data_IF_846929482862
#
_entry.id   IF_846929482862
#
_cell.length_a   1.000
_cell.length_b   1.000
_cell.length_c   1.000
_cell.angle_alpha   90.00
_cell.angle_beta   90.00
_cell.angle_gamma   90.00
#
_symmetry.space_group_name_H-M   'P 1'
#
loop_
_entity.id
_entity.type
_entity.pdbx_description
1 polymer ?
#
# COMPACT_ATOMS: atom_id res chain seq x y z
N UNK A 1 -4.91 13.42 -8.81
CA UNK A 1 -4.99 12.28 -9.77
C UNK A 1 -3.70 12.59 -10.90
N UNK A 2 -2.73 11.79 -10.41
CA UNK A 2 -1.58 12.08 -11.32
C UNK A 2 -1.87 11.32 -12.86
N UNK A 3 -1.41 12.21 -13.97
CA UNK A 3 -1.88 11.41 -15.18
C UNK A 3 -1.61 10.33 -15.29
N UNK A 4 -1.08 9.94 -14.56
CA UNK A 4 -0.10 7.82 -15.11
C UNK A 4 -1.47 7.43 -14.63
N UNK A 5 -2.27 7.35 -12.99
CA UNK A 5 -3.54 6.33 -13.02
C UNK A 5 -4.19 6.13 -14.10
N UNK A 6 -4.82 4.50 -14.17
CA UNK A 6 -5.64 4.44 -15.01
C UNK A 6 -7.70 4.17 -14.49
N UNK A 7 -7.83 5.03 -15.09
CA UNK A 7 -9.29 4.97 -14.30
C UNK A 7 -9.90 3.17 -14.75
N UNK A 8 -11.49 3.29 -14.02
CA UNK A 8 -11.62 1.67 -13.91
C UNK A 8 -12.21 1.28 -15.38
N UNK A 9 -12.60 2.28 -16.45
CA UNK A 9 -12.70 1.84 -17.63
C UNK A 9 -11.99 1.57 -18.50
N UNK A 10 -10.76 2.16 -18.19
CA UNK A 10 -9.87 1.67 -18.85
C UNK A 10 -9.43 0.59 -18.05
N UNK A 11 -9.13 0.13 -17.29
CA UNK A 11 -8.92 -0.99 -16.66
C UNK A 11 -9.71 -2.62 -17.33
N UNK A 12 -11.00 -2.37 -16.97
CA UNK A 12 -12.13 -3.17 -17.59
C UNK A 12 -11.54 -3.27 -18.80
N UNK A 13 -11.64 -2.15 -19.31
CA UNK A 13 -11.47 -2.65 -21.00
C UNK A 13 -10.17 -3.19 -21.29
N UNK A 14 -9.46 -3.47 -20.28
CA UNK A 14 -7.43 -4.07 -20.37
C UNK A 14 -8.15 -5.63 -20.47
N UNK A 15 -8.78 -5.77 -19.35
CA UNK A 15 -9.27 -7.48 -18.87
C UNK A 15 -10.48 -8.01 -19.34
N UNK A 16 -11.13 -7.01 -19.75
CA UNK A 16 -12.56 -7.90 -20.02
C UNK A 16 -12.70 -9.20 -21.43
N UNK A 17 -11.48 -8.96 -21.96
CA UNK A 17 -11.46 -10.59 -23.01
C UNK A 17 -9.94 -11.46 -22.65
N UNK A 18 -9.58 -10.95 -21.50
CA UNK A 18 -8.28 -11.92 -21.32
C UNK A 18 -9.00 -13.47 -20.59
N UNK A 19 -8.65 -14.21 -20.82
CA UNK A 19 -8.68 -15.58 -20.43
C UNK A 19 -7.33 -16.18 -20.56
N UNK A 20 -7.54 -17.20 -18.90
CA UNK A 20 -5.52 -17.74 -18.75
C UNK A 20 -6.27 -18.61 -18.24
N UNK A 21 -5.87 -19.58 -17.30
CA UNK A 21 -5.47 -20.76 -16.69
C UNK A 21 -6.41 -20.61 -15.09
N UNK A 22 -6.22 -19.45 -14.33
CA UNK A 22 -6.79 -18.41 -13.71
C UNK A 22 -8.26 -18.17 -13.53
N UNK A 23 -8.77 -17.93 -15.41
CA UNK A 23 -10.16 -18.14 -15.48
C UNK A 23 -10.59 -18.37 -16.76
N UNK A 24 -10.95 -19.00 -17.37
CA UNK A 24 -10.64 -19.67 -18.86
C UNK A 24 -11.97 -19.28 -19.33
N UNK A 25 -13.08 -19.04 -18.65
CA UNK A 25 -14.54 -19.21 -19.20
C UNK A 25 -15.30 -17.68 -18.56
N UNK A 26 -14.55 -17.14 -17.54
CA UNK A 26 -15.47 -16.10 -17.39
C UNK A 26 -14.23 -14.37 -17.36
N UNK A 27 -14.31 -13.82 -17.61
CA UNK A 27 -14.13 -12.47 -17.54
C UNK A 27 -13.17 -12.03 -16.35
N UNK A 28 -12.13 -11.39 -15.97
CA UNK A 28 -11.89 -11.37 -14.89
C UNK A 28 -12.60 -10.53 -13.71
N UNK A 29 -12.68 -10.64 -12.56
CA UNK A 29 -13.36 -9.81 -11.70
C UNK A 29 -13.01 -8.59 -11.40
N UNK A 30 -14.22 -7.50 -11.59
CA UNK A 30 -13.44 -6.08 -11.65
C UNK A 30 -12.91 -5.19 -10.23
N UNK A 31 -14.22 -6.28 -9.51
CA UNK A 31 -14.69 -5.82 -8.04
C UNK A 31 -13.52 -6.31 -6.85
N UNK A 32 -13.01 -7.56 -6.84
CA UNK A 32 -12.44 -7.67 -5.89
C UNK A 32 -11.34 -8.58 -6.68
N UNK A 33 -10.18 -9.18 -5.64
CA UNK A 33 -9.08 -10.19 -6.33
C UNK A 33 -9.51 -11.40 -5.24
N UNK A 34 -9.47 -12.00 -6.21
CA UNK A 34 -10.19 -13.61 -5.49
C UNK A 34 -9.08 -14.72 -5.30
N UNK A 35 -7.82 -14.10 -5.68
CA UNK A 35 -6.85 -14.92 -5.28
C UNK A 35 -6.17 -15.24 -3.93
N UNK A 36 -5.93 -16.61 -3.98
CA UNK A 36 -5.97 -16.97 -1.99
C UNK A 36 -4.86 -17.45 -1.93
N UNK A 37 -3.99 -17.46 0.10
CA UNK A 37 -2.65 -18.08 0.08
C UNK A 37 -2.25 -19.27 -0.76
N UNK A 38 -3.34 -19.90 -1.06
CA UNK A 38 -3.17 -21.59 -1.13
C UNK A 38 -2.63 -21.84 -2.73
N UNK A 39 -3.12 -21.05 -3.53
CA UNK A 39 -2.95 -20.99 -5.10
C UNK A 39 -1.62 -20.93 -5.28
N UNK A 40 -1.44 -21.79 -6.12
CA UNK A 40 0.26 -22.30 -7.30
C UNK A 40 0.66 -20.95 -7.19
N UNK A 41 -0.24 -19.87 -8.30
CA UNK A 41 0.12 -18.89 -8.55
C UNK A 41 0.68 -17.33 -7.20
N UNK A 42 0.56 -17.85 -6.04
CA UNK A 42 0.54 -17.21 -5.12
C UNK A 42 1.49 -16.52 -4.59
N UNK A 43 2.50 -16.92 -4.62
CA UNK A 43 4.13 -16.62 -4.46
C UNK A 43 4.45 -15.78 -5.82
N UNK A 44 4.22 -16.24 -6.78
CA UNK A 44 4.90 -15.31 -8.35
C UNK A 44 3.69 -13.75 -8.11
N UNK A 45 2.55 -14.06 -7.56
CA UNK A 45 2.01 -12.75 -7.59
C UNK A 45 2.35 -11.76 -6.54
N UNK A 46 2.60 -12.08 -5.35
CA UNK A 46 3.43 -11.39 -4.42
C UNK A 46 4.55 -10.76 -5.09
N UNK A 47 5.61 -11.76 -5.61
CA UNK A 47 6.91 -11.30 -6.51
C UNK A 47 6.25 -9.59 -7.80
N UNK A 48 5.08 -10.20 -8.39
CA UNK A 48 4.65 -9.44 -8.94
C UNK A 48 4.08 -7.93 -8.13
N UNK A 49 3.64 -8.01 -7.57
CA UNK A 49 2.31 -7.00 -6.86
C UNK A 49 4.00 -6.29 -6.11
N UNK A 50 5.31 -6.76 -5.84
CA UNK A 50 6.60 -6.13 -5.04
C UNK A 50 6.68 -5.20 -6.39
N UNK A 51 7.56 -6.10 -7.31
CA UNK A 51 7.90 -5.45 -8.56
C UNK A 51 7.64 -3.99 -9.22
N UNK A 52 6.03 -4.31 -9.32
CA UNK A 52 5.38 -3.05 -9.47
C UNK A 52 4.58 -1.75 -8.43
N UNK A 53 5.19 -2.55 -7.08
CA UNK A 53 5.46 -1.06 -6.25
C UNK A 53 3.86 -0.94 -5.71
N UNK A 54 3.18 -1.77 -6.22
CA UNK A 54 1.55 -1.96 -6.08
C UNK A 54 1.30 -1.33 -4.30
N UNK A 55 1.76 -1.72 -3.66
CA UNK A 55 1.54 -1.63 -1.88
C UNK A 55 2.12 -0.51 -1.49
N UNK A 56 3.01 -0.12 -2.21
CA UNK A 56 3.77 1.53 -1.75
C UNK A 56 2.90 2.57 -1.34
N UNK A 57 3.02 2.89 -0.42
CA UNK A 57 2.15 3.68 0.85
C UNK A 57 2.47 5.20 0.69
N UNK A 58 1.96 6.01 0.33
CA UNK A 58 1.96 6.98 1.64
C UNK A 58 0.61 7.64 1.94
N UNK A 59 1.13 7.98 3.39
CA UNK A 59 0.06 8.29 4.44
C UNK A 59 -0.48 9.69 4.49
N UNK A 60 -1.23 10.49 4.19
CA UNK A 60 -1.67 12.01 4.26
C UNK A 60 -2.75 12.37 5.11
N UNK A 61 -2.63 13.66 6.17
CA UNK A 61 -4.00 14.05 6.90
C UNK A 61 -5.44 14.30 5.72
N UNK A 62 -6.10 13.89 6.28
CA UNK A 62 -7.17 14.40 5.59
C UNK A 62 -7.69 16.00 5.07
N UNK A 63 -7.58 16.34 4.08
CA UNK A 63 -7.77 17.62 3.53
C UNK A 63 -6.80 18.49 3.03
N UNK A 64 -4.99 17.61 3.33
CA UNK A 64 -4.14 17.92 2.48
C UNK A 64 -4.01 18.07 1.15
N UNK A 65 -2.91 18.52 0.16
CA UNK A 65 -2.67 19.27 -0.32
C UNK A 65 -3.07 19.01 -1.97
N UNK A 66 -3.68 17.93 -2.03
CA UNK A 66 -4.74 17.91 -3.52
C UNK A 66 -6.25 17.12 -3.12
N UNK A 67 -6.57 16.72 -1.69
CA UNK A 67 -7.15 16.25 -1.67
C UNK A 67 -8.82 16.50 -1.51
N UNK A 68 -9.80 16.59 -2.53
CA UNK A 68 -11.27 16.93 -2.63
C UNK A 68 -12.54 15.97 -2.29
N UNK A 69 -12.45 15.02 -1.41
CA UNK A 69 -13.09 13.76 -0.66
C UNK A 69 -13.37 14.21 0.53
N UNK A 70 -13.87 13.40 1.08
CA UNK A 70 -14.52 12.76 2.63
C UNK A 70 -13.41 13.07 3.21
N UNK A 71 -13.76 14.24 4.19
CA UNK A 71 -13.06 15.06 5.34
C UNK A 71 -13.07 14.10 6.99
N UNK A 72 -13.12 12.72 7.09
CA UNK A 72 -13.98 12.03 7.84
C UNK A 72 -12.57 10.97 8.25
N UNK A 73 -11.26 11.30 7.98
CA UNK A 73 -10.15 9.94 7.63
C UNK A 73 -9.25 10.56 7.61
N UNK A 74 -7.74 9.19 7.45
CA UNK A 74 -6.84 9.48 6.47
C UNK A 74 -6.62 8.98 5.38
N UNK A 75 -6.20 9.56 4.86
CA UNK A 75 -5.78 9.61 3.20
C UNK A 75 -4.43 8.26 3.14
N UNK A 76 -4.72 7.26 2.27
CA UNK A 76 -3.14 6.35 1.82
C UNK A 76 -3.53 6.55 0.29
N UNK A 77 -2.09 7.10 0.13
CA UNK A 77 -1.96 7.17 -1.16
C UNK A 77 -1.13 5.92 -1.61
N UNK A 78 -1.75 4.87 -2.71
CA UNK A 78 -1.31 3.90 -2.71
C UNK A 78 -0.79 3.55 -4.49
N UNK A 79 0.73 3.47 -4.26
CA UNK A 79 1.95 3.10 -5.58
C UNK A 79 1.86 4.35 -6.49
N UNK A 80 2.33 5.48 -5.94
CA UNK A 80 2.25 6.79 -6.30
C UNK A 80 3.18 7.03 -7.57
N UNK A 81 2.26 7.53 -8.35
CA UNK A 81 3.17 7.79 -9.70
C UNK A 81 3.42 6.66 -10.80
N UNK A 82 2.04 5.57 -10.20
CA UNK A 82 1.90 4.41 -11.45
C UNK A 82 0.13 4.48 -11.91
N UNK A 83 0.00 3.81 -12.80
CA UNK A 83 -1.11 3.38 -13.41
C UNK A 83 -2.10 2.29 -12.29
N UNK A 84 -1.33 2.00 -11.14
CA UNK A 84 -2.20 1.68 -9.96
C UNK A 84 -2.87 2.26 -8.90
N UNK A 85 -1.92 4.02 -9.12
CA UNK A 85 -2.29 5.11 -8.45
C UNK A 85 -3.47 4.73 -7.95
N UNK A 86 -3.83 4.67 -6.38
CA UNK A 86 -5.32 5.22 -5.80
C UNK A 86 -5.20 5.59 -4.57
N UNK A 87 -6.61 5.87 -4.08
CA UNK A 87 -6.59 6.77 -2.91
C UNK A 87 -7.48 6.66 -2.03
N UNK A 88 -6.86 5.58 -0.92
CA UNK A 88 -8.46 5.04 0.12
C UNK A 88 -7.92 6.56 1.09
N UNK A 89 -9.70 6.39 2.00
CA UNK A 89 -9.66 7.42 2.88
C UNK A 89 -9.84 5.83 4.38
N UNK A 90 -9.62 5.88 5.09
CA UNK A 90 -9.33 4.65 6.30
C UNK A 90 -9.59 5.76 7.32
N UNK A 91 -10.36 5.22 8.88
CA UNK A 91 -10.51 5.02 9.78
C UNK A 91 -9.34 5.68 10.48
N UNK A 92 -9.22 6.85 11.66
CA UNK A 92 -7.75 7.02 12.13
C UNK A 92 -7.46 5.67 13.08
N UNK A 93 -8.13 5.02 13.66
CA UNK A 93 -7.93 3.90 13.80
C UNK A 93 -7.01 3.24 13.56
N UNK A 94 -7.47 2.59 11.61
CA UNK A 94 -6.44 2.08 11.24
C UNK A 94 -5.90 2.59 10.71
N UNK A 95 -4.92 4.03 10.71
CA UNK A 95 -4.11 4.60 10.28
C UNK A 95 -3.30 4.80 11.34
N UNK A 96 -3.54 5.03 12.36
CA UNK A 96 -2.64 5.14 13.60
C UNK A 96 -2.20 3.33 13.87
N UNK A 97 -2.78 2.33 13.85
CA UNK A 97 -1.55 1.01 14.17
C UNK A 97 -0.89 1.25 12.20
N UNK A 98 -1.13 1.79 11.20
CA UNK A 98 -0.22 1.74 9.88
C UNK A 98 1.00 1.98 10.46
N UNK A 99 0.67 3.69 10.94
CA UNK A 99 1.57 5.12 11.09
C UNK A 99 2.72 4.69 12.59
N UNK A 100 1.58 4.42 13.59
CA UNK A 100 2.19 4.44 14.58
C UNK A 100 2.57 2.91 15.42
N UNK A 101 1.95 1.96 15.39
CA UNK A 101 2.43 0.54 15.68
C UNK A 101 3.59 0.17 14.92
N UNK A 102 3.60 0.07 13.71
CA UNK A 102 4.54 -0.43 12.89
C UNK A 102 5.95 0.04 12.91
N UNK A 103 5.77 1.45 12.99
CA UNK A 103 6.53 2.15 13.37
C UNK A 103 7.60 2.25 14.31
N UNK A 104 6.58 2.02 15.55
CA UNK A 104 7.19 1.71 17.20
C UNK A 104 7.45 3.22 17.47
N UNK A 105 6.98 4.70 17.19
CA UNK A 105 7.36 5.33 17.17
C UNK A 105 7.06 6.28 18.66
N UNK A 106 7.94 6.98 18.69
CA UNK A 106 8.07 7.68 20.38
C UNK A 106 8.38 8.94 20.39
N UNK A 107 7.67 10.01 21.44
CA UNK A 107 7.36 11.17 21.34
C UNK A 107 8.81 11.89 21.34
N UNK A 108 10.40 11.21 21.25
CA UNK A 108 11.73 11.57 21.53
C UNK A 108 11.94 12.02 19.97
N UNK A 109 11.13 11.29 18.90
CA UNK A 109 11.15 11.38 17.58
C UNK A 109 10.68 12.44 16.70
N UNK A 110 9.70 13.41 17.57
CA UNK A 110 9.32 14.63 16.93
C UNK A 110 9.20 15.55 18.36
N UNK A 111 10.08 15.86 18.49
CA UNK A 111 10.51 16.79 19.54
C UNK A 111 9.65 17.94 19.37
N UNK A 112 10.18 19.03 18.62
CA UNK A 112 9.32 19.88 18.04
C UNK A 112 8.21 19.94 17.93
N UNK A 113 7.69 18.70 17.74
CA UNK A 113 5.77 18.62 18.00
C UNK A 113 5.16 18.84 19.76
N UNK A 114 6.30 17.75 20.22
CA UNK A 114 5.52 17.69 21.50
C UNK A 114 5.74 18.45 22.44
N UNK A 115 7.07 19.16 22.83
CA UNK A 115 8.19 20.22 23.27
C UNK A 115 6.86 20.93 23.66
N UNK A 116 6.08 21.63 22.75
CA UNK A 116 4.71 22.60 22.86
C UNK A 116 3.49 22.24 24.07
N UNK A 117 3.52 20.92 24.21
CA UNK A 117 2.67 20.07 25.04
C UNK A 117 3.46 19.59 26.06
N UNK A 118 4.36 19.93 26.85
CA UNK A 118 4.55 19.87 28.15
C UNK A 118 6.08 18.67 27.80
N UNK A 119 6.75 18.07 28.77
CA UNK A 119 8.20 17.32 28.49
C UNK A 119 7.92 16.00 27.70
N UNK A 120 8.92 15.99 26.76
CA UNK A 120 9.32 14.60 26.10
C UNK A 120 10.15 13.79 26.71
N UNK A 121 9.45 12.40 26.77
CA UNK A 121 9.53 11.14 27.80
C UNK A 121 10.02 9.97 27.28
N UNK A 122 10.31 9.81 25.85
CA UNK A 122 11.04 8.52 25.26
C UNK A 122 9.52 7.57 25.30
N UNK A 123 8.46 7.92 25.33
CA UNK A 123 7.09 7.32 25.47
C UNK A 123 6.37 7.10 23.62
N UNK A 124 5.44 6.03 23.59
CA UNK A 124 4.84 6.01 22.46
C UNK A 124 4.10 7.26 22.33
N UNK A 125 4.04 7.65 20.90
CA UNK A 125 3.35 8.61 20.61
C UNK A 125 2.02 8.66 20.54
N UNK A 126 1.32 7.33 20.75
CA UNK A 126 0.14 7.16 21.15
C UNK A 126 -0.54 6.93 22.78
N UNK A 127 0.23 7.06 23.56
CA UNK A 127 0.26 7.34 24.94
C UNK A 127 -0.11 9.54 25.16
N UNK A 128 0.68 9.74 24.33
CA UNK A 128 0.70 11.67 24.06
C UNK A 128 -0.64 11.66 23.41
N UNK A 129 -0.80 11.29 21.95
CA UNK A 129 -1.95 11.92 21.24
C UNK A 129 -3.18 11.39 21.72
N UNK A 130 -4.11 12.10 21.24
CA UNK A 130 -5.40 11.67 21.89
C UNK A 130 -6.76 12.57 20.72
N UNK A 131 -7.79 11.80 20.71
CA UNK A 131 -8.78 12.42 19.79
C UNK A 131 -9.67 13.83 19.49
N UNK A 132 -9.62 14.00 20.94
CA UNK A 132 -10.36 15.16 21.50
C UNK A 132 -9.84 16.17 22.06
N UNK A 133 -8.77 16.03 22.85
CA UNK A 133 -7.95 16.86 23.51
C UNK A 133 -6.08 17.17 22.71
N UNK A 134 -5.87 18.49 22.88
CA UNK A 134 -4.79 18.73 22.51
C UNK A 134 -3.37 17.90 23.23
N UNK A 135 -2.52 17.37 22.60
CA UNK A 135 -1.85 17.02 21.55
C UNK A 135 -2.96 15.90 20.77
N UNK A 136 -3.74 16.43 19.66
CA UNK A 136 -4.86 15.40 18.79
C UNK A 136 -3.74 14.61 17.72
N UNK A 137 -4.19 13.32 17.31
CA UNK A 137 -3.87 12.46 16.34
C UNK A 137 -3.86 13.64 14.75
N UNK A 138 -4.91 14.47 14.87
CA UNK A 138 -4.92 15.05 13.51
C UNK A 138 -4.14 16.44 13.40
N UNK A 139 -3.53 17.22 14.68
CA UNK A 139 -2.71 17.73 14.89
C UNK A 139 -1.20 17.44 14.67
N UNK A 140 -1.29 16.13 15.03
CA UNK A 140 0.24 15.50 14.63
C UNK A 140 0.56 14.52 13.17
N UNK A 141 -1.05 14.53 12.78
CA UNK A 141 -0.89 13.92 11.13
C UNK A 141 -0.61 14.66 10.05
N UNK A 142 -0.74 16.54 10.36
CA UNK A 142 -0.81 17.82 9.86
C UNK A 142 0.94 18.06 9.85
N UNK A 143 1.37 17.75 11.19
CA UNK A 143 2.82 17.67 11.47
C UNK A 143 3.61 17.12 10.39
N UNK A 144 3.76 15.56 10.62
CA UNK A 144 3.94 14.33 9.61
C UNK A 144 3.44 14.73 8.45
N UNK A 145 2.31 14.67 7.90
CA UNK A 145 2.18 14.51 6.69
C UNK A 145 1.78 15.53 5.63
N UNK A 146 1.87 16.67 6.22
CA UNK A 146 1.64 17.88 5.43
C UNK A 146 2.69 18.11 4.57
N UNK A 147 2.77 19.06 3.20
CA UNK A 147 3.15 19.51 2.24
C UNK A 147 4.29 19.84 2.62
N UNK A 148 4.44 20.37 3.46
CA UNK A 148 5.57 21.31 3.77
C UNK A 148 6.76 19.83 5.04
N UNK A 149 6.57 19.53 5.76
CA UNK A 149 6.74 18.24 6.52
C UNK A 149 8.12 17.72 6.29
N UNK A 150 9.28 18.14 7.10
CA UNK A 150 10.31 17.24 6.98
C UNK A 150 10.34 15.79 7.03
N UNK A 151 8.87 15.42 7.29
CA UNK A 151 8.92 14.07 8.08
C UNK A 151 7.76 13.34 7.03
N UNK A 152 7.59 13.85 5.72
CA UNK A 152 6.81 13.24 4.46
C UNK A 152 7.25 12.11 3.94
N UNK A 153 8.48 11.82 4.51
CA UNK A 153 9.23 10.32 4.28
C UNK A 153 8.88 9.18 5.27
N UNK A 154 8.43 9.52 6.59
CA UNK A 154 8.40 9.03 7.65
C UNK A 154 7.40 7.96 7.71
N UNK A 155 6.45 8.42 6.60
CA UNK A 155 4.91 7.67 6.69
C UNK A 155 5.10 7.04 4.76
N UNK A 156 5.90 6.74 3.97
CA UNK A 156 5.97 6.18 3.18
C UNK A 156 6.40 4.58 3.85
N UNK A 157 5.74 3.42 3.10
CA UNK A 157 5.94 1.50 3.43
C UNK A 157 7.08 1.52 2.11
N UNK A 158 7.78 0.91 2.21
CA UNK A 158 8.48 0.03 0.99
C UNK A 158 8.49 -1.37 1.36
N UNK A 159 8.41 -2.18 0.34
CA UNK A 159 8.43 -3.53 0.52
C UNK A 159 10.09 -3.88 0.67
N UNK A 160 10.31 -4.68 1.57
CA UNK A 160 11.76 -5.03 1.17
C UNK A 160 12.54 -6.63 0.43
N UNK A 161 11.20 -7.14 1.43
CA UNK A 161 11.95 -9.01 0.99
C UNK A 161 10.72 -10.12 1.10
N UNK A 162 10.26 -10.86 0.33
CA UNK A 162 9.38 -11.84 0.29
C UNK A 162 10.24 -13.02 1.21
N UNK A 163 9.54 -13.82 1.67
CA UNK A 163 10.14 -15.22 2.56
C UNK A 163 9.65 -16.26 2.20
N UNK A 164 9.43 -17.07 1.28
CA UNK A 164 7.73 -17.87 1.07
C UNK A 164 8.31 -19.00 2.08
N UNK A 165 9.46 -19.36 3.13
CA UNK A 165 9.56 -20.72 3.84
C UNK A 165 8.48 -19.89 5.18
N UNK A 166 8.90 -19.40 5.01
CA UNK A 166 8.13 -18.09 6.58
C UNK A 166 7.04 -17.73 6.32
N UNK A 167 6.52 -17.61 5.22
CA UNK A 167 5.16 -16.76 4.59
C UNK A 167 5.15 -15.32 5.17
N UNK A 168 5.99 -15.07 5.24
CA UNK A 168 6.72 -13.23 5.40
C UNK A 168 6.54 -12.42 4.66
N UNK A 169 5.98 -11.39 4.36
CA UNK A 169 6.93 -10.05 3.61
C UNK A 169 7.46 -8.92 4.61
N UNK A 170 8.64 -8.54 4.44
CA UNK A 170 9.55 -7.38 5.14
C UNK A 170 9.05 -6.18 4.36
N UNK A 171 8.67 -5.05 5.52
CA UNK A 171 8.52 -4.02 4.71
C UNK A 171 9.40 -3.15 5.29
N UNK A 172 9.79 -1.75 5.16
CA UNK A 172 10.62 -1.02 5.27
C UNK A 172 9.67 0.32 5.45
N UNK A 173 9.30 0.94 7.07
CA UNK A 173 8.80 2.19 7.25
C UNK A 173 10.17 3.43 7.25
N UNK A 174 9.25 4.44 7.18
CA UNK A 174 10.76 5.32 6.77
C UNK A 174 11.38 5.56 8.22
N UNK A 175 12.76 5.67 8.31
CA UNK A 175 14.02 5.67 9.01
C UNK A 175 14.75 4.57 8.83
N UNK A 176 14.00 3.30 7.72
CA UNK A 176 14.62 1.98 7.78
C UNK A 176 14.24 1.43 9.10
N UNK A 177 12.90 1.82 9.89
CA UNK A 177 12.38 0.80 10.71
C UNK A 177 11.91 -0.59 9.40
N UNK A 178 12.03 -1.65 10.03
CA UNK A 178 11.82 -3.03 9.74
C UNK A 178 10.05 -3.50 10.54
N UNK A 179 9.49 -3.85 9.46
CA UNK A 179 8.28 -5.10 10.00
C UNK A 179 7.94 -5.62 9.13
N UNK A 180 6.78 -6.95 9.72
CA UNK A 180 6.70 -8.27 9.71
C UNK A 180 5.28 -8.13 8.73
N UNK A 181 5.20 -8.31 8.07
CA UNK A 181 3.18 -8.90 7.55
C UNK A 181 3.70 -10.56 7.17
N UNK A 182 2.01 -11.19 7.44
CA UNK A 182 1.76 -12.51 7.15
C UNK A 182 1.44 -12.57 5.56
N UNK A 183 1.40 -13.51 4.77
CA UNK A 183 0.94 -13.44 3.39
C UNK A 183 -0.67 -13.13 3.33
N UNK A 184 -1.36 -13.76 4.38
CA UNK A 184 -2.62 -13.32 4.81
C UNK A 184 -3.14 -11.90 4.86
N UNK A 185 -2.05 -11.32 5.95
CA UNK A 185 -2.17 -9.68 6.27
C UNK A 185 -1.63 -9.01 5.10
N UNK A 186 -0.55 -9.28 4.72
CA UNK A 186 -0.31 -8.93 3.22
C UNK A 186 -1.58 -9.01 1.24
N UNK A 187 -2.03 -10.05 1.86
CA UNK A 187 -3.23 -10.01 0.70
C UNK A 187 -4.32 -8.89 0.98
N UNK A 188 -4.45 -8.98 2.18
CA UNK A 188 -5.51 -8.29 2.78
C UNK A 188 -5.09 -6.66 2.25
N UNK A 189 -3.90 -5.66 2.11
CA UNK A 189 -3.70 -4.72 2.00
C UNK A 189 -3.83 -4.64 0.29
N UNK A 190 -3.20 -5.70 -0.32
CA UNK A 190 -2.98 -5.90 -1.75
C UNK A 190 -4.58 -5.78 -1.95
N UNK A 191 -5.71 -6.26 -1.57
CA UNK A 191 -7.29 -6.39 -1.90
C UNK A 191 -8.08 -4.75 -1.78
N UNK A 192 -7.30 -3.88 -1.20
CA UNK A 192 -7.82 -2.89 -0.85
C UNK A 192 -7.03 -1.76 -2.42
N UNK A 193 -6.67 -2.03 -3.31
CA UNK A 193 -5.97 -1.38 -4.05
C UNK A 193 -5.88 -2.61 -5.48
N UNK A 194 -6.03 -3.28 -5.42
CA UNK A 194 -6.28 -4.49 -6.70
C UNK A 194 -7.32 -5.63 -6.30
N UNK A 195 -7.84 -5.79 -7.76
CA UNK A 195 -8.58 -6.23 -8.66
C UNK A 195 -8.08 -7.73 -9.27
N UNK A 196 -9.09 -8.76 -9.63
CA UNK A 196 -8.72 -9.99 -10.44
C UNK A 196 -8.05 -9.26 -11.75
N UNK A 197 -9.25 -8.42 -12.34
CA UNK A 197 -9.05 -7.56 -13.87
C UNK A 197 -7.71 -6.36 -13.66
N UNK A 198 -7.21 -5.71 -12.40
CA UNK A 198 -6.04 -5.11 -12.17
C UNK A 198 -4.59 -6.03 -12.27
N UNK A 199 -5.21 -7.03 -11.81
CA UNK A 199 -3.96 -8.22 -11.79
C UNK A 199 -3.72 -8.83 -13.36
N UNK A 200 -4.27 -8.63 -14.34
CA UNK A 200 -4.96 -9.16 -15.76
C UNK A 200 -3.47 -9.86 -15.90
N UNK A 201 -2.55 -8.40 -16.47
CA UNK A 201 -1.24 -9.01 -16.97
C UNK A 201 -0.22 -9.91 -16.18
N UNK A 202 -0.66 -9.98 -14.99
CA UNK A 202 0.20 -11.13 -14.12
C UNK A 202 -0.30 -12.50 -14.56
N UNK A 203 -1.61 -12.73 -14.60
CA UNK A 203 -1.92 -13.91 -14.97
C UNK A 203 -1.73 -14.08 -16.57
N UNK A 204 -1.75 -13.70 -17.64
CA UNK A 204 -1.38 -13.41 -18.57
C UNK A 204 0.07 -13.97 -18.81
N UNK A 205 1.38 -13.51 -18.01
CA UNK A 205 2.55 -13.60 -17.92
C UNK A 205 2.57 -14.69 -16.78
N UNK A 206 2.40 -15.52 -16.18
CA UNK A 206 1.98 -16.87 -15.56
C UNK A 206 1.72 -17.96 -16.48
N UNK A 207 0.61 -17.51 -17.20
CA UNK A 207 0.20 -18.54 -18.02
C UNK A 207 2.06 -18.53 -19.29
N UNK A 208 2.36 -17.83 -20.30
CA UNK A 208 3.35 -17.51 -20.61
C UNK A 208 4.25 -17.91 -20.07
N UNK A 209 4.71 -17.56 -19.15
CA UNK A 209 6.23 -17.99 -18.16
C UNK A 209 6.21 -19.13 -17.13
N UNK A 210 5.29 -19.88 -16.98
CA UNK A 210 5.00 -20.49 -16.00
C UNK A 210 5.28 -20.08 -14.87
N UNK A 211 5.37 -21.13 -13.35
CA UNK A 211 5.94 -21.29 -12.29
C UNK A 211 7.30 -20.34 -12.05
N UNK A 212 7.33 -19.54 -10.92
CA UNK A 212 8.32 -19.00 -10.72
C UNK A 212 9.38 -17.66 -11.70
N UNK A 213 8.18 -17.17 -12.73
CA UNK A 213 8.35 -16.11 -14.03
C UNK A 213 8.80 -14.95 -12.74
N UNK A 214 7.72 -14.87 -11.44
CA UNK A 214 7.97 -13.16 -11.35
C UNK A 214 9.24 -12.65 -10.25
N UNK A 215 10.04 -13.59 -9.56
CA UNK A 215 11.26 -13.88 -8.77
C UNK A 215 11.95 -13.77 -9.96
N UNK A 216 12.12 -13.85 -11.21
CA UNK A 216 13.29 -13.33 -12.10
C UNK A 216 13.64 -11.91 -12.46
N UNK A 217 14.61 -11.41 -12.47
CA UNK A 217 14.57 -10.59 -13.11
C UNK A 217 14.47 -9.78 -14.63
N UNK A 218 13.60 -8.90 -15.06
CA UNK A 218 13.48 -8.25 -16.54
C UNK A 218 12.24 -8.81 -17.01
N UNK A 219 11.16 -9.30 -16.19
CA UNK A 219 9.97 -9.30 -16.99
C UNK A 219 9.10 -7.65 -16.43
N UNK A 220 9.39 -6.93 -15.48
CA UNK A 220 9.06 -5.80 -14.81
C UNK A 220 8.88 -4.60 -16.00
N UNK A 221 7.71 -3.76 -16.20
CA UNK A 221 7.82 -3.10 -17.26
C UNK A 221 7.63 -3.19 -18.53
N UNK A 222 7.53 -5.02 -19.12
CA UNK A 222 7.52 -5.29 -20.57
C UNK A 222 5.80 -5.14 -20.78
N UNK A 223 5.67 -4.73 -22.29
CA UNK A 223 3.93 -4.86 -22.27
C UNK A 223 4.05 -6.13 -23.03
N UNK A 224 2.38 -6.87 -22.25
CA UNK A 224 2.00 -7.86 -22.87
C UNK A 224 1.65 -7.63 -24.19
N UNK A 225 2.39 -8.08 -25.13
CA UNK A 225 1.89 -8.32 -26.80
C UNK A 225 1.21 -8.89 -26.54
N UNK A 226 -0.34 -8.76 -26.75
CA UNK A 226 -1.33 -9.78 -26.94
C UNK A 226 -1.20 -10.99 -28.41
N UNK A 227 -1.60 -12.02 -27.69
CA UNK A 227 -1.89 -13.20 -28.98
C UNK A 227 -2.98 -12.29 -29.90
#
# INVERSE_FOLDING_TARGET
MSGAAWSDAQWERHCRSVRTSYNPTAPLNVKHLTLKPDDQRFVDFLYWVWANKIIEHQVEQVGGTEWSGPKTGVIFHWAPGSRWETHTVVPFEHAIHHIADEHKWLDTMFKEFFEKYGPVKGVSIRQRLSFEKSPTWAEFLRHVGGAESPYYRYVFHQESTIDPEKRIVTLFGGQGVAFEYTFDRYLTEIKEVVTDCKAYQFFELYDRYGKGFASKPGWAGQAVTGR
#
